data_IF_315718862458
#
_entry.id   IF_315718862458
#
_cell.length_a   1.000
_cell.length_b   1.000
_cell.length_c   1.000
_cell.angle_alpha   90.00
_cell.angle_beta   90.00
_cell.angle_gamma   90.00
#
_symmetry.space_group_name_H-M   'P 1'
#
loop_
_entity.id
_entity.type
_entity.pdbx_description
1 polymer ?
#
# COMPACT_ATOMS: atom_id res chain seq x y z
N UNK A 1 -13.35 -7.41 8.12
CA UNK A 1 -12.21 -6.16 7.56
C UNK A 1 -11.29 -5.85 8.88
N UNK A 2 -10.02 -6.05 8.32
CA UNK A 2 -8.88 -6.44 9.86
C UNK A 2 -8.29 -5.10 9.30
N UNK A 3 -8.77 -4.25 10.09
CA UNK A 3 -8.53 -2.85 10.69
C UNK A 3 -7.14 -2.39 10.76
N UNK A 4 -6.57 -3.39 11.64
CA UNK A 4 -5.22 -3.29 12.65
C UNK A 4 -4.10 -4.15 11.65
N UNK A 5 -3.99 -5.03 10.60
CA UNK A 5 -3.01 -5.18 9.82
C UNK A 5 -3.22 -3.75 8.66
N UNK A 6 -4.55 -3.17 8.07
CA UNK A 6 -4.43 -2.23 7.64
C UNK A 6 -4.05 -0.92 7.99
N UNK A 7 -4.18 -0.20 9.34
CA UNK A 7 -3.61 0.32 10.20
C UNK A 7 -1.86 0.43 10.01
N UNK A 8 -1.11 -0.48 10.59
CA UNK A 8 0.27 -1.00 10.36
C UNK A 8 0.67 -0.33 9.07
N UNK A 9 0.30 -0.94 7.88
CA UNK A 9 0.93 -0.77 6.64
C UNK A 9 0.74 0.58 5.96
N UNK A 10 -0.39 1.14 6.55
CA UNK A 10 -0.86 2.98 6.35
C UNK A 10 0.92 3.36 7.16
N UNK A 11 0.76 3.29 8.21
CA UNK A 11 1.89 4.12 9.18
C UNK A 11 3.25 3.69 8.48
N UNK A 12 3.07 1.96 8.68
CA UNK A 12 4.60 2.10 7.76
C UNK A 12 5.05 2.16 6.34
N UNK A 13 3.77 2.70 5.50
CA UNK A 13 4.32 3.00 4.46
C UNK A 13 4.58 4.52 4.01
N UNK A 14 3.73 5.21 4.72
CA UNK A 14 4.13 6.38 5.10
C UNK A 14 5.54 7.54 5.56
N UNK A 15 6.08 6.37 6.58
CA UNK A 15 7.21 6.49 6.90
C UNK A 15 8.36 6.15 5.86
N UNK A 16 7.96 4.77 5.31
CA UNK A 16 9.13 4.76 3.93
C UNK A 16 9.38 5.61 2.87
N UNK A 17 8.16 6.39 2.48
CA UNK A 17 8.01 7.19 1.34
C UNK A 17 8.51 8.49 1.79
N UNK A 18 8.32 8.74 3.20
CA UNK A 18 8.85 10.28 3.67
C UNK A 18 10.44 10.22 3.41
N UNK A 19 10.96 9.18 3.94
CA UNK A 19 12.12 8.45 4.07
C UNK A 19 13.12 8.76 2.68
N UNK A 20 12.20 7.79 1.41
CA UNK A 20 12.23 7.92 0.47
C UNK A 20 12.40 9.36 -0.89
N UNK A 21 11.75 10.29 -0.09
CA UNK A 21 11.47 11.56 -0.53
C UNK A 21 12.78 12.30 -0.15
N UNK A 22 13.21 12.04 1.15
CA UNK A 22 14.22 12.99 1.63
C UNK A 22 13.24 13.99 2.38
N UNK A 23 12.25 14.02 2.38
CA UNK A 23 11.06 14.89 3.36
C UNK A 23 11.08 14.47 4.76
N UNK A 24 11.30 13.57 5.39
CA UNK A 24 11.85 13.11 6.54
C UNK A 24 11.32 14.26 7.68
N UNK A 25 12.21 15.09 7.51
CA UNK A 25 12.26 16.84 8.42
C UNK A 25 11.28 17.54 8.53
N UNK A 26 10.56 17.41 7.20
CA UNK A 26 9.49 18.47 6.76
C UNK A 26 8.20 17.90 6.98
N UNK A 27 8.53 16.08 7.25
CA UNK A 27 7.20 15.89 7.68
C UNK A 27 6.85 15.83 9.28
N UNK A 28 8.31 15.51 9.79
CA UNK A 28 7.98 15.33 11.28
C UNK A 28 7.06 16.08 12.26
N UNK A 29 6.83 18.02 11.56
CA UNK A 29 6.05 18.42 12.77
C UNK A 29 4.26 17.97 12.48
N UNK A 30 3.98 17.56 11.57
CA UNK A 30 2.65 16.41 10.88
C UNK A 30 2.67 15.53 11.51
N UNK A 31 3.87 14.22 12.02
CA UNK A 31 3.81 13.39 12.71
C UNK A 31 3.66 13.58 13.79
N UNK A 32 4.07 14.53 14.55
CA UNK A 32 4.34 15.28 16.31
C UNK A 32 2.52 15.34 16.64
N UNK A 33 2.34 16.38 15.40
CA UNK A 33 0.42 16.34 15.62
C UNK A 33 -0.41 15.05 16.00
N UNK A 34 -0.42 14.11 14.40
CA UNK A 34 -1.03 12.64 14.84
C UNK A 34 -0.44 12.26 15.94
N UNK A 35 1.05 11.97 16.77
CA UNK A 35 0.56 11.41 17.58
C UNK A 35 0.38 11.69 19.03
N UNK A 36 -0.23 12.95 18.87
CA UNK A 36 -0.72 13.60 19.85
C UNK A 36 -2.28 13.83 19.96
N UNK A 37 -3.01 13.35 18.85
CA UNK A 37 -4.05 13.37 18.60
C UNK A 37 -4.81 12.12 18.92
N UNK A 38 -3.68 10.89 17.86
CA UNK A 38 -4.33 9.45 17.94
C UNK A 38 -3.45 8.53 19.16
N UNK A 39 -3.59 8.25 20.15
CA UNK A 39 -2.73 7.30 20.89
C UNK A 39 -2.36 5.97 20.56
N UNK A 40 -3.21 5.67 19.17
CA UNK A 40 -3.29 4.23 18.64
C UNK A 40 -2.50 4.94 17.72
N UNK A 41 -1.94 5.93 16.74
CA UNK A 41 -1.06 6.49 15.61
C UNK A 41 0.38 6.16 16.62
N UNK A 42 0.14 6.92 17.56
CA UNK A 42 1.64 7.31 18.57
C UNK A 42 2.48 5.40 18.42
N UNK A 43 1.45 4.51 18.80
CA UNK A 43 1.86 2.94 18.96
C UNK A 43 2.19 2.90 17.90
N UNK A 44 1.81 2.79 16.89
CA UNK A 44 2.04 2.40 15.51
C UNK A 44 3.41 3.19 14.50
N UNK A 45 3.20 4.30 15.14
CA UNK A 45 4.62 4.98 14.87
C UNK A 45 5.74 4.52 15.22
N UNK A 46 5.78 4.22 16.95
CA UNK A 46 7.07 4.02 17.75
C UNK A 46 7.17 2.43 17.07
N UNK A 47 6.15 1.90 17.08
CA UNK A 47 6.86 0.22 16.56
C UNK A 47 7.67 0.07 15.18
N UNK A 48 7.44 1.29 14.48
CA UNK A 48 8.86 1.42 13.47
C UNK A 48 8.68 -0.03 12.62
N UNK A 49 7.39 -0.59 12.11
CA UNK A 49 7.10 -1.46 11.46
C UNK A 49 7.38 -0.83 10.11
N UNK A 50 8.77 -0.71 9.72
CA UNK A 50 9.51 0.07 8.40
C UNK A 50 9.41 -2.08 7.63
N UNK A 51 8.28 -1.79 7.03
CA UNK A 51 7.81 -2.81 6.01
C UNK A 51 8.56 -1.70 4.61
N UNK A 52 10.34 -1.98 4.45
CA UNK A 52 10.16 -1.48 3.26
C UNK A 52 9.49 -2.47 2.03
N UNK A 53 8.45 -1.39 1.11
CA UNK A 53 7.97 -2.50 -0.23
C UNK A 53 7.93 -3.56 0.18
N UNK A 54 7.25 -4.46 0.44
CA UNK A 54 7.12 -5.48 0.75
C UNK A 54 6.31 -6.26 0.09
N UNK A 55 6.13 -7.72 -0.42
CA UNK A 55 5.62 -8.46 -1.09
C UNK A 55 4.74 -8.78 0.65
N UNK A 56 2.91 -8.47 -0.35
CA UNK A 56 1.88 -8.64 0.63
C UNK A 56 0.67 -9.15 0.08
N UNK A 57 -0.17 -10.31 0.59
CA UNK A 57 -1.29 -10.82 0.05
C UNK A 57 -2.29 -9.59 0.71
N UNK A 58 -2.93 -8.50 -0.65
CA UNK A 58 -4.36 -7.56 -0.37
C UNK A 58 -5.32 -8.51 -0.91
N UNK A 59 -6.23 -8.10 0.45
CA UNK A 59 -7.73 -8.88 -0.32
C UNK A 59 -8.45 -7.96 -0.30
N UNK A 60 -8.85 -8.23 -1.76
CA UNK A 60 -9.69 -6.87 -2.26
C UNK A 60 -10.93 -7.62 -2.64
N UNK A 61 -12.54 -6.69 -2.79
CA UNK A 61 -13.56 -7.06 -3.29
C UNK A 61 -14.31 -6.31 -4.43
N UNK A 62 -13.30 -6.84 -5.63
CA UNK A 62 -14.18 -6.28 -6.83
C UNK A 62 -15.21 -6.49 -7.21
N UNK A 63 -16.16 -4.96 -7.74
CA UNK A 63 -17.48 -5.21 -8.14
C UNK A 63 -18.03 -6.18 -9.07
N UNK A 64 -17.23 -6.61 -10.15
CA UNK A 64 -17.35 -7.90 -10.66
C UNK A 64 -16.48 -9.50 -10.43
N UNK A 65 -15.38 -9.58 -9.84
CA UNK A 65 -15.25 -10.95 -9.86
C UNK A 65 -15.43 -10.95 -8.07
N UNK A 66 -16.26 -10.37 -7.12
CA UNK A 66 -16.07 -10.26 -6.03
C UNK A 66 -14.58 -10.70 -4.92
N UNK A 67 -14.65 -11.37 -3.84
CA UNK A 67 -13.47 -11.60 -3.04
C UNK A 67 -12.25 -11.90 -4.18
N UNK A 68 -11.12 -11.02 -4.18
CA UNK A 68 -9.93 -11.37 -4.68
C UNK A 68 -8.80 -11.08 -4.29
N UNK A 69 -7.36 -12.24 -4.15
CA UNK A 69 -6.11 -12.10 -3.64
C UNK A 69 -5.20 -11.46 -4.42
N UNK A 70 -4.49 -10.90 -4.14
CA UNK A 70 -3.31 -10.27 -5.02
C UNK A 70 -2.24 -10.06 -4.00
N UNK A 71 -1.08 -10.93 -4.29
CA UNK A 71 0.35 -10.32 -4.10
C UNK A 71 0.34 -8.95 -4.56
N UNK A 72 1.11 -8.24 -3.78
CA UNK A 72 1.07 -6.86 -3.75
C UNK A 72 2.68 -6.40 -3.67
N UNK A 73 3.02 -5.38 -4.73
CA UNK A 73 4.83 -5.25 -4.41
C UNK A 73 4.45 -4.00 -4.89
N UNK A 74 5.45 -2.87 -4.14
CA UNK A 74 5.74 -1.17 -4.44
C UNK A 74 7.31 -1.25 -4.88
N UNK A 75 7.06 -0.49 -5.88
CA UNK A 75 8.82 -0.14 -5.80
C UNK A 75 9.20 1.37 -6.18
N UNK A 76 10.09 1.68 -6.37
CA UNK A 76 10.64 3.27 -6.37
C UNK A 76 10.45 3.49 -7.82
N UNK A 77 10.37 4.68 -8.08
CA UNK A 77 10.91 4.55 -9.70
C UNK A 77 12.31 5.96 -9.80
N UNK A 78 13.15 5.29 -10.15
CA UNK A 78 14.34 5.84 -10.08
C UNK A 78 14.34 7.37 -10.71
N UNK A 79 14.95 8.33 -10.10
CA UNK A 79 15.28 9.65 -10.53
C UNK A 79 13.87 10.07 -10.59
N UNK A 80 12.78 9.87 -9.86
CA UNK A 80 11.52 10.49 -9.32
C UNK A 80 10.40 9.74 -8.05
N UNK A 81 11.31 10.42 -7.03
CA UNK A 81 11.03 10.30 -5.59
C UNK A 81 9.85 10.20 -5.12
N UNK A 82 8.91 11.36 -6.16
CA UNK A 82 7.69 11.35 -5.99
C UNK A 82 6.86 10.86 -6.39
N UNK A 83 7.39 9.25 -7.08
CA UNK A 83 6.71 8.55 -7.79
C UNK A 83 7.13 6.83 -7.50
N UNK A 84 5.89 6.01 -7.32
CA UNK A 84 5.89 4.43 -7.15
C UNK A 84 4.83 4.12 -8.04
N UNK A 85 5.82 2.69 -8.59
CA UNK A 85 4.95 1.61 -8.98
C UNK A 85 4.36 0.98 -8.76
N UNK A 86 3.29 0.46 -8.38
CA UNK A 86 2.42 -0.96 -7.91
C UNK A 86 1.85 -2.57 -8.60
N UNK A 87 2.60 -3.24 -8.31
CA UNK A 87 2.03 -4.16 -8.99
C UNK A 87 0.59 -4.99 -8.45
N UNK A 88 0.01 -5.79 -8.91
CA UNK A 88 -0.92 -6.72 -8.27
C UNK A 88 -0.86 -7.94 -8.94
N UNK A 89 -0.48 -8.88 -8.29
CA UNK A 89 -0.45 -10.55 -9.16
C UNK A 89 -1.42 -10.72 -8.58
N UNK A 90 -2.24 -11.85 -9.02
CA UNK A 90 -3.28 -12.60 -8.70
C UNK A 90 -2.72 -13.51 -8.24
N UNK A 91 -3.33 -14.30 -7.26
CA UNK A 91 -2.34 -15.24 -6.25
C UNK A 91 -3.18 -16.65 -6.68
N UNK A 92 -4.75 -16.67 -7.19
CA UNK A 92 -5.45 -17.49 -7.62
C UNK A 92 -5.71 -17.65 -9.21
N UNK A 93 -5.08 -18.88 -9.86
CA UNK A 93 -5.02 -18.88 -11.34
C UNK A 93 -6.56 -18.70 -12.25
N UNK A 94 -7.46 -19.07 -11.62
CA UNK A 94 -8.70 -18.59 -11.70
C UNK A 94 -9.15 -16.86 -11.84
N UNK A 95 -8.70 -16.38 -10.97
CA UNK A 95 -8.71 -14.85 -10.96
C UNK A 95 -7.95 -14.20 -11.60
N UNK A 96 -6.65 -14.49 -12.46
CA UNK A 96 -6.05 -14.27 -13.33
C UNK A 96 -6.44 -14.30 -14.86
N UNK A 97 -7.29 -15.55 -15.56
CA UNK A 97 -8.24 -15.43 -16.24
C UNK A 97 -9.59 -14.67 -16.38
N UNK A 98 -9.69 -14.68 -15.15
CA UNK A 98 -11.44 -13.66 -15.22
C UNK A 98 -10.64 -12.29 -15.45
N UNK A 99 -9.37 -11.89 -15.08
CA UNK A 99 -8.82 -10.33 -14.89
C UNK A 99 -8.41 -10.43 -16.39
N UNK A 100 -7.90 -11.52 -17.56
CA UNK A 100 -7.50 -11.32 -18.66
C UNK A 100 -8.80 -11.02 -19.34
N UNK A 101 -10.24 -12.08 -19.43
CA UNK A 101 -10.82 -11.72 -19.95
C UNK A 101 -11.47 -10.50 -19.88
N UNK A 102 -11.54 -9.53 -18.51
CA UNK A 102 -12.18 -8.57 -18.21
C UNK A 102 -10.96 -7.65 -19.24
N UNK A 103 -9.97 -7.39 -19.27
CA UNK A 103 -9.19 -6.33 -19.85
C UNK A 103 -9.29 -6.54 -21.23
N UNK A 104 -9.95 -7.82 -22.16
CA UNK A 104 -9.88 -7.72 -23.77
C UNK A 104 -11.39 -7.52 -23.75
N UNK A 105 -12.24 -7.61 -22.86
CA UNK A 105 -13.74 -7.34 -22.76
C UNK A 105 -14.01 -5.40 -23.22
N UNK A 106 -12.82 -5.18 -21.99
CA UNK A 106 -12.75 -3.47 -22.04
C UNK A 106 -11.58 -3.00 -23.31
N UNK A 107 -12.47 -2.19 -24.01
CA UNK A 107 -11.55 -1.16 -24.82
C UNK A 107 -11.01 -0.95 -23.91
N UNK A 108 -9.62 -0.77 -24.41
CA UNK A 108 -8.55 0.11 -24.01
C UNK A 108 -8.61 1.87 -24.26
N UNK A 109 -9.23 2.39 -23.12
CA UNK A 109 -9.37 4.12 -23.54
C UNK A 109 -8.08 4.72 -23.55
#
# INVERSE_FOLDING_TARGET
HDWASVARFVVGAFRVDAARAGAAAEVQPFVDELCRLSPEFAALWRDNDVRAHGEAIKQLRHPILGPVRFEYSAFAVDGRSDLSMIVYNPVDPEVKEKIRGLMEASPAH
#
